data_IF_367818097130
#
_entry.id   IF_367818097130
#
_cell.length_a   1.000
_cell.length_b   1.000
_cell.length_c   1.000
_cell.angle_alpha   90.00
_cell.angle_beta   90.00
_cell.angle_gamma   90.00
#
_symmetry.space_group_name_H-M   'P 1'
#
loop_
_entity.id
_entity.type
_entity.pdbx_description
1 polymer ?
#
# COMPACT_ATOMS: atom_id res chain seq x y z
N UNK A 1 -82.23 52.48 -14.24
CA UNK A 1 -81.41 52.80 -14.99
C UNK A 1 -80.56 53.18 -14.73
N UNK A 2 -79.60 52.34 -14.68
CA UNK A 2 -77.87 52.58 -15.03
C UNK A 2 -77.09 51.34 -14.95
N UNK A 3 -76.84 51.51 -16.48
CA UNK A 3 -75.83 50.13 -16.76
C UNK A 3 -74.19 50.83 -16.08
N UNK A 4 -73.85 49.48 -15.45
CA UNK A 4 -72.36 49.57 -14.88
C UNK A 4 -71.43 48.79 -16.09
N UNK A 5 -70.43 49.60 -16.82
CA UNK A 5 -69.83 49.08 -17.85
C UNK A 5 -68.32 48.37 -16.86
N UNK A 6 -68.41 47.30 -17.49
CA UNK A 6 -67.26 46.63 -17.06
C UNK A 6 -65.94 46.42 -17.85
N UNK A 7 -65.07 47.23 -17.53
CA UNK A 7 -63.54 46.96 -18.64
C UNK A 7 -62.89 45.57 -18.80
N UNK A 8 -62.85 45.04 -19.32
CA UNK A 8 -62.04 43.40 -19.88
C UNK A 8 -60.32 44.44 -20.00
N UNK A 9 -59.67 44.01 -19.15
CA UNK A 9 -57.99 44.42 -19.52
C UNK A 9 -57.62 43.06 -20.89
N UNK A 10 -56.46 43.02 -21.18
CA UNK A 10 -56.33 42.50 -22.35
C UNK A 10 -55.70 41.13 -21.40
N UNK A 11 -55.44 39.80 -22.19
CA UNK A 11 -55.35 38.45 -21.55
C UNK A 11 -53.71 38.20 -21.16
N UNK A 12 -52.61 39.18 -21.71
CA UNK A 12 -51.18 38.95 -21.46
C UNK A 12 -50.25 39.42 -20.81
N UNK A 13 -50.77 39.50 -18.93
CA UNK A 13 -50.09 40.18 -18.34
C UNK A 13 -50.78 38.98 -17.19
N UNK A 14 -50.85 37.49 -17.38
CA UNK A 14 -50.39 36.48 -16.34
C UNK A 14 -49.31 35.38 -16.57
N UNK A 15 -48.54 36.12 -17.52
CA UNK A 15 -47.25 34.96 -18.14
C UNK A 15 -46.01 35.11 -17.23
N UNK A 16 -45.72 36.44 -16.60
CA UNK A 16 -44.35 36.98 -16.20
C UNK A 16 -43.78 36.39 -15.12
N UNK A 17 -44.73 35.66 -14.31
CA UNK A 17 -44.26 34.95 -12.72
C UNK A 17 -43.83 33.45 -13.57
N UNK A 18 -44.02 32.63 -14.60
CA UNK A 18 -43.32 31.27 -14.51
C UNK A 18 -42.18 31.20 -14.89
N UNK A 19 -41.69 32.24 -15.71
CA UNK A 19 -40.35 32.16 -16.30
C UNK A 19 -39.21 32.96 -15.18
N UNK A 20 -39.68 33.38 -14.39
CA UNK A 20 -38.64 33.78 -12.92
C UNK A 20 -38.08 32.72 -12.30
N UNK A 21 -39.34 31.92 -12.14
CA UNK A 21 -38.94 30.58 -11.77
C UNK A 21 -37.79 29.82 -12.05
N UNK A 22 -38.22 29.54 -13.25
CA UNK A 22 -37.15 28.32 -14.22
C UNK A 22 -35.88 29.29 -14.29
N UNK A 23 -35.88 30.22 -14.68
CA UNK A 23 -34.30 31.19 -14.46
C UNK A 23 -33.72 31.09 -12.88
N UNK A 24 -34.03 31.39 -11.78
CA UNK A 24 -33.57 31.28 -10.60
C UNK A 24 -33.41 29.49 -10.35
N UNK A 25 -34.11 28.52 -10.75
CA UNK A 25 -33.74 27.24 -10.58
C UNK A 25 -32.30 27.18 -11.56
N UNK A 26 -32.06 27.70 -12.65
CA UNK A 26 -31.10 27.42 -13.81
C UNK A 26 -29.68 27.82 -13.32
N UNK A 27 -29.87 29.24 -12.40
CA UNK A 27 -28.75 29.92 -12.05
C UNK A 27 -28.58 29.26 -10.99
N UNK A 28 -29.28 28.41 -9.54
CA UNK A 28 -28.74 27.51 -8.67
C UNK A 28 -28.41 26.53 -8.99
N UNK A 29 -28.73 25.85 -10.20
CA UNK A 29 -27.94 24.67 -10.77
C UNK A 29 -26.89 24.91 -11.21
N UNK A 30 -26.23 26.07 -12.02
CA UNK A 30 -25.07 26.51 -12.41
C UNK A 30 -24.13 26.88 -11.06
N UNK A 31 -24.80 27.74 -10.20
CA UNK A 31 -23.68 27.99 -9.07
C UNK A 31 -23.24 26.88 -8.16
N UNK A 32 -24.34 25.53 -7.73
CA UNK A 32 -23.98 24.35 -7.05
C UNK A 32 -22.88 23.33 -8.30
N UNK A 33 -23.20 23.64 -9.55
CA UNK A 33 -22.28 22.57 -10.11
C UNK A 33 -20.28 23.76 -10.16
N UNK A 34 -20.81 24.69 -10.47
CA UNK A 34 -19.40 25.64 -10.63
C UNK A 34 -18.51 25.40 -9.37
N UNK A 35 -19.40 25.21 -7.56
CA UNK A 35 -18.93 24.87 -6.27
C UNK A 35 -18.86 23.42 -6.29
N UNK A 36 -19.48 22.50 -7.09
CA UNK A 36 -18.95 21.73 -7.10
C UNK A 36 -16.97 21.13 -8.06
N UNK A 37 -17.28 21.72 -8.94
CA UNK A 37 -15.92 21.59 -10.14
C UNK A 37 -14.95 22.42 -9.09
N UNK A 38 -15.17 24.24 -8.12
CA UNK A 38 -14.02 24.43 -7.67
C UNK A 38 -14.09 23.84 -6.35
N UNK A 39 -14.42 22.49 -6.03
CA UNK A 39 -14.17 21.71 -4.85
C UNK A 39 -13.18 20.66 -5.46
N UNK A 40 -12.80 20.58 -6.70
CA UNK A 40 -12.29 19.76 -7.07
C UNK A 40 -10.17 19.92 -7.61
N UNK A 41 -10.26 21.15 -6.98
CA UNK A 41 -9.19 21.75 -7.56
C UNK A 41 -8.13 22.60 -5.71
N UNK A 42 -8.25 21.82 -4.97
CA UNK A 42 -7.19 22.83 -3.34
C UNK A 42 -6.92 21.15 -3.13
N UNK A 43 -6.20 20.23 -3.97
CA UNK A 43 -4.98 19.72 -3.48
C UNK A 43 -3.68 20.64 -3.64
N UNK A 44 -2.96 20.38 -1.92
CA UNK A 44 -1.91 21.37 -2.92
C UNK A 44 -0.80 20.32 -3.56
N UNK A 45 -0.15 21.12 -4.94
CA UNK A 45 1.14 19.96 -5.51
C UNK A 45 1.68 19.92 -5.00
N UNK A 46 2.09 18.43 -3.67
CA UNK A 46 2.78 18.28 -3.45
C UNK A 46 3.88 17.58 -4.66
N UNK A 47 4.99 17.92 -4.52
CA UNK A 47 6.45 17.06 -5.12
C UNK A 47 5.82 16.47 -6.36
N UNK A 48 5.84 16.84 -7.45
CA UNK A 48 5.60 16.16 -8.55
C UNK A 48 6.75 15.09 -9.10
N UNK A 49 7.04 14.18 -8.59
CA UNK A 49 7.84 13.07 -9.29
C UNK A 49 6.47 12.33 -10.03
N UNK A 50 6.57 12.52 -11.49
CA UNK A 50 4.98 12.37 -12.24
C UNK A 50 5.52 10.55 -12.14
N UNK A 51 4.26 9.93 -11.23
CA UNK A 51 4.54 8.88 -11.08
C UNK A 51 4.60 7.40 -12.78
N UNK A 52 4.27 8.28 -13.74
CA UNK A 52 4.75 7.74 -15.04
C UNK A 52 6.54 7.63 -15.21
N UNK A 53 7.16 8.32 -14.96
CA UNK A 53 8.45 8.53 -15.42
C UNK A 53 9.18 8.43 -14.26
N UNK A 54 9.53 7.00 -14.20
CA UNK A 54 10.31 6.09 -13.02
C UNK A 54 11.96 6.45 -12.99
N UNK A 55 12.43 7.29 -14.77
CA UNK A 55 14.03 7.54 -14.53
C UNK A 55 13.91 8.77 -13.98
N UNK A 56 13.09 9.86 -13.70
CA UNK A 56 13.42 11.28 -13.37
C UNK A 56 12.96 10.81 -11.14
N UNK A 57 12.06 9.80 -11.61
CA UNK A 57 11.70 9.76 -10.08
C UNK A 57 12.65 9.13 -9.01
N UNK A 58 13.57 8.22 -9.99
CA UNK A 58 14.92 7.97 -9.04
C UNK A 58 16.13 8.64 -9.60
N UNK A 59 16.17 9.35 -10.17
CA UNK A 59 17.22 10.22 -10.85
C UNK A 59 18.33 10.69 -9.87
N UNK A 60 17.76 10.82 -8.71
CA UNK A 60 19.12 11.15 -7.80
C UNK A 60 19.59 9.93 -6.69
N UNK A 61 19.52 8.65 -6.89
CA UNK A 61 20.27 7.42 -6.30
C UNK A 61 21.31 6.77 -6.99
N UNK A 62 21.60 6.78 -8.34
CA UNK A 62 22.58 6.67 -9.35
C UNK A 62 23.95 6.55 -8.51
N UNK A 63 24.62 5.75 -8.60
CA UNK A 63 25.88 5.38 -7.69
C UNK A 63 26.09 5.22 -6.07
N UNK A 64 24.56 5.27 -5.84
CA UNK A 64 24.25 5.50 -3.98
C UNK A 64 24.41 3.73 -4.04
N UNK A 65 25.08 3.69 -2.66
CA UNK A 65 24.83 2.03 -1.83
C UNK A 65 24.61 1.99 -0.72
N UNK A 66 24.29 1.14 -0.19
CA UNK A 66 23.84 0.77 1.77
C UNK A 66 22.75 2.04 2.07
N UNK A 67 23.77 1.90 3.07
CA UNK A 67 22.86 3.38 3.96
C UNK A 67 22.59 4.35 3.24
N UNK A 68 23.26 5.33 2.15
CA UNK A 68 23.22 6.26 1.59
C UNK A 68 22.16 5.77 0.85
N UNK A 69 22.53 4.87 -0.04
CA UNK A 69 20.84 4.78 -1.01
C UNK A 69 19.54 4.90 -0.07
N UNK A 70 19.84 4.02 0.83
CA UNK A 70 18.74 3.33 1.96
C UNK A 70 17.92 4.95 2.12
N UNK A 71 18.69 6.00 3.05
CA UNK A 71 18.37 7.19 3.08
C UNK A 71 17.74 8.08 2.04
N UNK A 72 18.23 7.84 1.14
CA UNK A 72 17.98 8.78 -0.22
C UNK A 72 16.74 7.72 -0.69
N UNK A 73 16.51 6.59 -0.85
CA UNK A 73 15.22 6.21 -1.52
C UNK A 73 14.03 6.85 -0.57
N UNK A 74 14.36 6.74 0.86
CA UNK A 74 13.35 7.10 2.08
C UNK A 74 13.23 8.49 1.68
N UNK A 75 13.92 9.63 1.95
CA UNK A 75 13.65 10.78 1.37
C UNK A 75 12.89 10.94 -0.08
N UNK A 76 12.53 10.34 -0.85
CA UNK A 76 11.92 10.15 -2.08
C UNK A 76 10.34 9.35 -1.22
N UNK A 77 10.60 8.40 -1.09
CA UNK A 77 8.64 7.08 -0.91
C UNK A 77 8.30 7.53 0.10
N UNK A 78 9.00 8.23 1.59
CA UNK A 78 8.78 8.39 2.77
C UNK A 78 7.07 9.45 2.48
N UNK A 79 7.69 11.13 1.80
CA UNK A 79 6.49 11.88 1.32
C UNK A 79 5.47 11.20 0.82
N UNK A 80 4.05 10.70 1.20
CA UNK A 80 3.25 10.07 0.69
C UNK A 80 1.88 10.54 1.04
N UNK A 81 0.67 10.66 0.27
CA UNK A 81 -0.45 10.41 0.88
C UNK A 81 -0.88 9.26 1.57
N UNK A 82 -1.95 9.96 2.85
CA UNK A 82 -2.29 9.04 3.32
C UNK A 82 -3.62 8.77 3.64
N UNK A 83 -4.02 8.09 3.19
CA UNK A 83 -5.15 7.58 3.76
C UNK A 83 -5.95 6.73 4.72
N UNK A 84 -7.37 7.30 5.08
CA UNK A 84 -8.32 6.29 6.27
C UNK A 84 -8.21 5.12 6.08
N UNK A 85 -8.12 4.59 6.85
CA UNK A 85 -8.55 2.94 6.93
C UNK A 85 -9.30 2.51 6.22
N UNK A 86 -10.51 3.29 6.42
CA UNK A 86 -11.87 3.22 5.47
C UNK A 86 -11.57 2.74 3.97
N UNK A 87 -10.80 4.03 4.04
CA UNK A 87 -10.01 3.76 2.29
C UNK A 87 -9.93 2.91 1.16
N UNK A 88 -8.82 2.05 2.73
CA UNK A 88 -8.19 1.28 2.54
C UNK A 88 -8.65 -0.19 1.33
N UNK A 89 -10.31 0.15 1.98
CA UNK A 89 -11.06 -1.04 2.06
C UNK A 89 -11.59 -0.80 -0.14
N UNK A 90 -11.55 0.31 -0.12
CA UNK A 90 -12.05 0.54 -1.72
C UNK A 90 -10.99 0.04 -2.36
N UNK A 91 -9.55 1.29 -1.88
CA UNK A 91 -8.41 0.93 -2.92
C UNK A 91 -8.06 -0.69 -3.11
N UNK A 92 -8.39 -1.19 -2.01
CA UNK A 92 -7.55 -3.03 -2.38
C UNK A 92 -8.55 -3.32 -3.25
N UNK A 93 -9.72 -2.97 -3.56
CA UNK A 93 -10.89 -3.76 -4.31
C UNK A 93 -9.92 -3.31 -5.94
N UNK A 94 -9.21 -2.23 -5.99
CA UNK A 94 -9.23 -1.95 -7.37
C UNK A 94 -7.82 -2.15 -7.39
N UNK A 95 -6.69 -1.97 -6.55
CA UNK A 95 -5.50 -2.67 -6.82
C UNK A 95 -4.94 -4.08 -7.02
N UNK A 96 -5.84 -4.66 -6.54
CA UNK A 96 -5.80 -6.19 -6.13
C UNK A 96 -6.99 -6.80 -6.84
N UNK A 97 -7.29 -6.13 -8.21
CA UNK A 97 -8.69 -6.73 -8.57
C UNK A 97 -8.19 -8.16 -9.58
N UNK A 98 -8.82 -8.87 -9.76
CA UNK A 98 -8.85 -10.17 -10.06
C UNK A 98 -8.55 -10.10 -11.74
N UNK A 99 -9.41 -9.10 -12.15
CA UNK A 99 -9.07 -8.91 -13.50
C UNK A 99 -7.93 -8.07 -13.39
N UNK A 100 -7.18 -7.70 -13.57
CA UNK A 100 -6.19 -6.49 -13.51
C UNK A 100 -6.10 -5.37 -14.79
N UNK A 101 -6.58 -5.81 -15.88
CA UNK A 101 -6.53 -4.91 -16.95
C UNK A 101 -7.81 -3.71 -16.85
N UNK A 102 -9.26 -4.77 -16.04
CA UNK A 102 -10.60 -3.86 -16.01
C UNK A 102 -10.52 -4.01 -14.35
N UNK A 103 -10.22 -3.32 -13.52
CA UNK A 103 -10.24 -3.42 -12.29
C UNK A 103 -11.65 -2.93 -11.82
N UNK A 104 -12.02 -1.66 -12.61
CA UNK A 104 -13.67 -1.22 -11.86
C UNK A 104 -14.60 -2.44 -12.54
N UNK A 105 -15.02 -2.91 -13.14
CA UNK A 105 -15.25 -4.19 -13.90
C UNK A 105 -15.26 -5.41 -13.11
N UNK A 106 -14.44 -5.76 -12.50
CA UNK A 106 -13.68 -6.74 -11.76
C UNK A 106 -14.55 -7.03 -10.39
N UNK A 107 -15.05 -8.46 -10.45
CA UNK A 107 -16.10 -8.36 -9.59
C UNK A 107 -15.05 -8.95 -8.44
N UNK A 108 -14.00 -9.12 -8.71
CA UNK A 108 -13.20 -10.48 -7.15
C UNK A 108 -12.02 -10.18 -6.98
N UNK A 109 -11.35 -9.43 -5.71
CA UNK A 109 -9.87 -9.03 -5.42
C UNK A 109 -9.08 -10.78 -5.32
N UNK A 110 -7.73 -10.80 -5.28
CA UNK A 110 -6.74 -11.54 -5.10
C UNK A 110 -6.46 -11.55 -4.21
N UNK A 111 -6.15 -12.36 -3.47
CA UNK A 111 -5.55 -13.54 -2.13
C UNK A 111 -4.21 -13.65 -2.13
N UNK A 112 -3.66 -13.18 -1.25
CA UNK A 112 -2.01 -12.77 -0.88
C UNK A 112 -1.52 -14.53 -0.41
N UNK A 113 -2.07 -15.03 0.15
CA UNK A 113 -1.71 -16.19 0.55
C UNK A 113 -2.36 -17.94 0.21
N UNK A 114 -3.61 -17.55 0.04
CA UNK A 114 -4.78 -18.73 -0.95
C UNK A 114 -4.55 -18.70 -2.48
N UNK A 115 -4.12 -17.41 -2.91
CA UNK A 115 -3.87 -17.25 -4.31
C UNK A 115 -5.34 -17.27 -5.00
N UNK A 116 -6.17 -17.23 -4.22
CA UNK A 116 -8.03 -17.56 -4.40
C UNK A 116 -8.23 -16.02 -5.09
N UNK A 117 -9.00 -16.41 -6.35
CA UNK A 117 -9.99 -14.88 -6.86
C UNK A 117 -11.14 -15.05 -5.65
N UNK A 118 -11.86 -14.24 -4.96
CA UNK A 118 -12.82 -13.69 -3.66
C UNK A 118 -13.88 -12.54 -4.19
N UNK A 119 -14.94 -12.90 -4.10
CA UNK A 119 -15.65 -11.22 -4.03
C UNK A 119 -15.74 -10.34 -3.27
N UNK A 120 -15.65 -9.03 -3.94
CA UNK A 120 -15.40 -7.64 -3.36
C UNK A 120 -16.33 -7.41 -2.59
N UNK A 121 -17.81 -8.14 -2.37
CA UNK A 121 -18.54 -8.14 -1.67
C UNK A 121 -18.49 -8.88 -0.35
N UNK A 122 -17.69 -9.64 -0.27
CA UNK A 122 -16.75 -10.39 0.72
C UNK A 122 -15.76 -9.71 1.96
N UNK A 123 -15.82 -8.13 1.51
CA UNK A 123 -14.64 -7.62 2.65
C UNK A 123 -15.00 -7.65 3.50
N UNK A 124 -14.40 -8.23 4.89
CA UNK A 124 -14.41 -7.46 6.12
C UNK A 124 -15.11 -8.39 6.83
N UNK A 125 -16.09 -9.71 5.72
CA UNK A 125 -17.04 -10.71 6.09
C UNK A 125 -15.74 -11.94 6.96
N UNK A 126 -16.53 -12.62 7.71
CA UNK A 126 -16.01 -14.18 7.89
C UNK A 126 -15.32 -15.16 7.14
N UNK A 127 -16.64 -15.03 6.19
CA UNK A 127 -16.06 -16.07 4.85
C UNK A 127 -15.68 -15.66 3.90
N UNK A 128 -15.35 -14.82 4.04
CA UNK A 128 -14.51 -13.55 2.80
C UNK A 128 -12.93 -13.02 3.36
N UNK A 129 -12.47 -12.12 2.71
CA UNK A 129 -11.05 -11.39 3.29
C UNK A 129 -11.03 -10.25 3.81
N UNK A 130 -9.66 -9.90 4.47
CA UNK A 130 -9.73 -8.91 5.40
C UNK A 130 -8.49 -8.39 5.23
N UNK A 131 -7.94 -7.11 5.52
CA UNK A 131 -6.88 -6.06 5.32
C UNK A 131 -5.86 -6.60 5.65
N UNK A 132 -4.67 -7.62 4.79
CA UNK A 132 -3.86 -7.99 5.94
C UNK A 132 -2.54 -7.18 5.99
N UNK A 133 -1.91 -6.65 7.06
CA UNK A 133 -0.76 -6.21 7.10
C UNK A 133 0.04 -6.89 7.09
N UNK A 134 1.48 -6.94 5.93
CA UNK A 134 2.37 -8.13 5.71
C UNK A 134 3.52 -7.86 7.01
N UNK A 135 4.04 -6.48 6.97
CA UNK A 135 4.31 -5.92 8.42
C UNK A 135 3.42 -6.01 9.28
N UNK A 136 3.34 -6.70 10.39
CA UNK A 136 2.00 -6.79 10.73
C UNK A 136 1.60 -5.22 12.27
N UNK A 137 0.54 -5.05 12.49
CA UNK A 137 0.26 -3.99 13.18
C UNK A 137 0.86 -3.91 14.42
N UNK A 138 0.97 -4.94 15.46
CA UNK A 138 1.82 -5.33 16.33
C UNK A 138 2.64 -4.64 16.75
N UNK A 139 3.71 -4.49 15.30
CA UNK A 139 5.08 -3.89 15.23
C UNK A 139 5.11 -2.40 15.76
N UNK A 140 4.43 -2.03 16.05
CA UNK A 140 3.99 -0.22 16.44
C UNK A 140 3.23 0.28 15.01
N UNK A 141 2.98 -0.03 14.16
CA UNK A 141 2.03 0.48 13.31
C UNK A 141 0.65 0.50 13.51
N UNK A 142 0.62 1.41 14.27
CA UNK A 142 -0.64 1.84 15.20
C UNK A 142 -1.90 3.00 14.80
N UNK A 143 -1.26 3.87 14.11
CA UNK A 143 -1.69 4.85 13.80
C UNK A 143 -0.66 5.92 12.75
N UNK A 144 -1.26 6.94 11.98
CA UNK A 144 -0.29 7.46 10.98
C UNK A 144 -0.40 6.65 9.34
N UNK A 145 0.51 7.27 8.98
CA UNK A 145 0.35 6.39 7.28
C UNK A 145 0.60 5.16 7.48
N UNK A 146 1.51 4.79 8.02
CA UNK A 146 2.13 3.29 8.15
C UNK A 146 1.00 2.04 8.36
N UNK A 147 0.30 2.87 9.24
CA UNK A 147 -1.07 1.80 9.19
C UNK A 147 -1.99 1.58 7.78
N UNK A 148 -1.85 2.79 7.28
CA UNK A 148 -2.65 2.57 5.92
C UNK A 148 -2.14 2.46 4.33
N UNK A 149 -0.67 2.49 4.83
CA UNK A 149 0.15 2.17 3.39
C UNK A 149 0.11 1.03 2.64
N UNK A 150 -0.27 1.56 1.38
CA UNK A 150 -1.09 -0.03 0.47
C UNK A 150 0.20 -0.62 -0.52
N UNK A 151 1.27 -0.35 0.32
CA UNK A 151 2.45 -1.25 -0.07
C UNK A 151 2.54 -2.49 1.08
N UNK A 152 2.35 -2.13 1.86
CA UNK A 152 2.28 -3.26 2.96
C UNK A 152 0.60 -3.56 3.07
N UNK A 153 -0.30 -3.61 2.39
CA UNK A 153 -1.49 -4.17 2.72
C UNK A 153 -2.15 -4.81 1.68
N UNK A 154 -2.76 -6.28 2.01
CA UNK A 154 -2.99 -6.91 0.94
C UNK A 154 -4.41 -7.90 0.95
N UNK A 155 -5.28 -8.05 0.54
CA UNK A 155 -6.30 -8.91 0.54
C UNK A 155 -6.03 -10.30 0.90
N UNK A 156 -6.53 -11.00 1.96
CA UNK A 156 -6.05 -11.97 2.77
C UNK A 156 -7.18 -12.91 2.73
N UNK A 157 -7.63 -14.35 2.41
CA UNK A 157 -8.43 -14.81 3.42
C UNK A 157 -8.67 -15.04 4.86
N UNK A 158 -9.86 -14.90 5.63
CA UNK A 158 -9.47 -13.90 6.69
C UNK A 158 -8.93 -15.11 7.69
N UNK A 159 -9.39 -16.19 7.58
CA UNK A 159 -8.71 -17.73 7.87
C UNK A 159 -7.20 -18.11 7.98
N UNK A 160 -6.85 -17.76 6.79
CA UNK A 160 -5.21 -18.08 6.62
C UNK A 160 -4.85 -16.69 7.36
N UNK A 161 -5.23 -15.55 7.38
CA UNK A 161 -4.55 -13.86 8.24
C UNK A 161 -4.33 -14.13 9.29
N UNK A 162 -5.46 -14.81 10.28
CA UNK A 162 -5.54 -15.70 11.71
C UNK A 162 -4.52 -16.36 11.93
N UNK A 163 -4.25 -17.29 10.71
CA UNK A 163 -3.71 -18.29 11.01
C UNK A 163 -2.14 -18.09 11.11
N UNK A 164 -2.03 -16.98 9.76
CA UNK A 164 -0.10 -16.06 9.65
C UNK A 164 -0.06 -15.28 10.84
N UNK A 165 -1.16 -15.10 11.66
CA UNK A 165 -0.99 -13.68 12.87
C UNK A 165 0.07 -13.00 12.57
N UNK A 166 1.29 -12.92 13.53
CA UNK A 166 2.73 -11.86 13.38
C UNK A 166 4.20 -12.77 13.07
N UNK A 167 3.62 -14.17 12.90
CA UNK A 167 4.97 -14.98 12.39
C UNK A 167 6.02 -13.88 11.68
N UNK A 168 6.97 -14.48 11.36
CA UNK A 168 7.91 -14.01 10.63
C UNK A 168 8.16 -14.56 9.27
N UNK A 169 8.32 -14.19 7.92
CA UNK A 169 8.67 -14.72 6.69
C UNK A 169 9.89 -15.42 6.83
N UNK A 170 9.99 -16.76 6.60
CA UNK A 170 10.97 -17.44 6.07
C UNK A 170 10.88 -18.37 5.64
N UNK A 171 11.79 -19.60 5.25
CA UNK A 171 11.67 -21.22 4.70
C UNK A 171 11.48 -21.67 6.25
N UNK A 172 10.07 -22.37 6.23
CA UNK A 172 9.75 -23.92 7.14
C UNK A 172 10.94 -25.15 6.95
N UNK A 173 11.25 -25.59 7.68
CA UNK A 173 12.41 -26.37 7.76
C UNK A 173 12.20 -27.93 7.01
N UNK A 174 12.03 -28.38 5.96
CA UNK A 174 11.62 -29.02 5.43
C UNK A 174 11.95 -30.61 6.33
N UNK A 175 12.88 -30.35 7.24
CA UNK A 175 12.87 -32.04 7.90
C UNK A 175 12.37 -31.56 9.56
N UNK A 176 11.61 -30.66 9.44
CA UNK A 176 10.92 -30.35 10.77
C UNK A 176 9.52 -31.22 10.52
N UNK A 177 9.06 -32.08 11.59
CA UNK A 177 7.90 -32.51 11.92
C UNK A 177 6.85 -31.27 12.08
N UNK A 178 7.17 -30.32 12.63
CA UNK A 178 6.68 -29.04 13.30
C UNK A 178 6.29 -28.51 12.13
N UNK A 179 6.56 -28.37 11.01
CA UNK A 179 5.81 -27.51 9.68
C UNK A 179 5.07 -28.34 9.14
N UNK A 180 4.23 -27.11 9.05
CA UNK A 180 2.80 -27.66 8.58
C UNK A 180 2.41 -27.40 6.92
N UNK A 181 2.04 -28.31 6.16
CA UNK A 181 1.82 -28.02 4.70
C UNK A 181 0.48 -28.76 3.95
N UNK A 182 -0.51 -27.72 3.75
CA UNK A 182 -0.29 -26.34 3.35
C UNK A 182 -0.77 -25.89 5.15
N UNK A 183 -0.28 -24.61 5.36
CA UNK A 183 -0.46 -23.65 6.73
C UNK A 183 -1.54 -23.66 7.09
N UNK A 184 -2.86 -23.68 6.39
CA UNK A 184 -4.02 -23.76 6.57
C UNK A 184 -5.49 -24.16 5.54
N UNK A 185 -6.27 -25.02 5.72
CA UNK A 185 -6.87 -25.34 4.57
C UNK A 185 -7.16 -24.58 3.26
N UNK A 186 -7.60 -22.97 4.08
CA UNK A 186 -7.81 -22.23 2.77
C UNK A 186 -6.67 -21.26 1.93
N UNK A 187 -5.48 -21.71 2.61
CA UNK A 187 -3.55 -21.43 1.95
C UNK A 187 -3.77 -21.92 0.96
N UNK A 188 -2.79 -21.70 -0.14
CA UNK A 188 -2.24 -22.00 -1.20
C UNK A 188 -1.51 -23.58 -0.80
N UNK A 189 -1.07 -24.56 -1.49
CA UNK A 189 -1.18 -26.06 -1.20
C UNK A 189 0.58 -26.09 -0.63
N UNK A 190 0.99 -25.11 -1.04
CA UNK A 190 2.83 -25.03 -1.22
C UNK A 190 2.89 -23.42 -0.19
N UNK A 191 1.88 -23.29 0.87
CA UNK A 191 2.15 -22.53 2.20
C UNK A 191 2.36 -23.39 3.28
N UNK A 192 3.54 -22.86 3.61
CA UNK A 192 4.13 -23.71 4.98
C UNK A 192 4.00 -22.62 6.10
N UNK A 193 3.89 -23.43 7.21
CA UNK A 193 4.01 -22.75 8.75
C UNK A 193 4.56 -23.33 9.94
N UNK A 194 5.68 -22.91 10.90
CA UNK A 194 5.15 -23.84 11.98
C UNK A 194 4.86 -22.87 12.98
N UNK A 195 5.48 -22.81 14.39
CA UNK A 195 5.23 -21.70 15.55
C UNK A 195 5.59 -19.91 15.29
N UNK A 196 6.89 -20.11 14.53
CA UNK A 196 7.32 -18.68 14.43
C UNK A 196 7.64 -17.91 12.75
N UNK A 197 7.92 -19.42 12.12
CA UNK A 197 7.81 -19.14 10.46
C UNK A 197 6.55 -19.03 9.46
N UNK A 198 6.37 -18.73 8.86
CA UNK A 198 5.40 -18.27 7.67
C UNK A 198 6.34 -18.06 6.21
N UNK A 199 5.90 -19.16 5.74
CA UNK A 199 6.63 -19.48 4.17
C UNK A 199 5.06 -19.41 3.37
N UNK A 200 4.97 -18.17 2.72
CA UNK A 200 3.93 -17.81 1.71
C UNK A 200 3.66 -18.64 0.52
N UNK A 201 3.10 -18.82 -0.34
CA UNK A 201 2.95 -19.23 -1.76
C UNK A 201 4.34 -19.03 -2.59
N UNK A 202 4.86 -19.90 -3.24
CA UNK A 202 6.00 -19.29 -3.94
C UNK A 202 5.73 -18.39 -4.98
N UNK A 203 4.93 -17.99 -5.61
CA UNK A 203 4.16 -17.06 -6.62
C UNK A 203 4.54 -15.51 -5.85
N UNK A 204 4.41 -15.40 -4.98
CA UNK A 204 4.09 -13.97 -4.00
C UNK A 204 5.31 -13.76 -2.68
N UNK A 205 6.62 -14.73 -3.21
CA UNK A 205 7.49 -14.79 -2.45
C UNK A 205 8.76 -13.21 -2.23
N UNK A 206 8.52 -12.88 -3.40
CA UNK A 206 8.85 -11.76 -3.81
C UNK A 206 8.66 -10.41 -3.76
N UNK A 207 7.05 -10.10 -3.82
CA UNK A 207 5.96 -9.26 -3.89
C UNK A 207 5.87 -9.19 -2.07
N UNK A 208 5.89 -9.79 -1.29
CA UNK A 208 5.81 -9.63 -0.24
C UNK A 208 7.62 -9.70 0.52
N UNK A 209 8.59 -10.11 0.21
CA UNK A 209 10.14 -9.36 0.66
C UNK A 209 10.02 -7.90 -0.12
N UNK A 210 9.70 -7.74 -1.08
CA UNK A 210 9.40 -6.13 -1.60
C UNK A 210 8.56 -5.20 -0.79
N UNK A 211 7.50 -6.00 -0.07
CA UNK A 211 6.30 -4.93 0.62
C UNK A 211 7.38 -4.71 1.72
N UNK A 212 8.15 -5.73 1.53
CA UNK A 212 8.54 -5.39 3.56
C UNK A 212 9.98 -4.55 3.56
N UNK A 213 11.05 -4.57 2.33
CA UNK A 213 12.01 -3.75 2.21
C UNK A 213 11.45 -2.64 1.83
N UNK A 214 10.18 -2.01 1.25
CA UNK A 214 9.48 -0.92 1.05
C UNK A 214 9.59 -0.25 2.34
N UNK A 215 8.69 -0.98 3.26
CA UNK A 215 8.47 -0.70 4.92
C UNK A 215 9.82 -0.21 5.72
N UNK A 216 10.69 -1.25 5.30
CA UNK A 216 12.10 -0.78 6.08
C UNK A 216 12.50 0.80 5.77
N UNK A 217 12.65 1.02 4.42
CA UNK A 217 13.02 2.50 3.70
C UNK A 217 11.95 3.41 3.87
N UNK A 218 10.77 3.23 4.22
CA UNK A 218 9.77 3.99 4.47
C UNK A 218 9.51 4.66 5.92
N UNK A 219 9.71 3.68 7.12
CA UNK A 219 9.34 4.15 8.20
C UNK A 219 10.79 3.56 9.36
N UNK A 220 11.52 2.91 8.72
CA UNK A 220 12.76 2.49 9.83
C UNK A 220 13.86 3.89 10.14
N UNK A 221 14.03 4.83 9.17
CA UNK A 221 14.50 6.26 9.48
C UNK A 221 13.76 6.60 11.12
N UNK A 222 14.23 6.46 12.27
CA UNK A 222 13.40 7.43 12.90
C UNK A 222 13.69 8.83 12.84
N UNK A 223 13.19 9.22 12.74
CA UNK A 223 12.42 10.81 12.52
C UNK A 223 11.16 11.43 13.81
N UNK A 224 12.90 11.47 14.75
CA UNK A 224 11.44 12.35 15.79
C UNK A 224 10.10 11.90 16.69
N UNK A 225 9.93 10.30 16.80
CA UNK A 225 8.78 9.34 17.31
C UNK A 225 7.89 9.36 16.38
N UNK A 226 7.67 10.02 15.15
CA UNK A 226 6.62 10.11 14.00
C UNK A 226 6.57 8.54 13.09
N UNK A 227 7.86 8.12 13.26
CA UNK A 227 8.16 6.47 12.43
C UNK A 227 7.95 5.10 13.47
N UNK A 228 7.73 4.60 13.29
CA UNK A 228 7.72 3.01 13.86
C UNK A 228 9.35 2.26 14.63
N UNK A 229 9.85 3.25 13.67
CA UNK A 229 11.43 2.64 13.38
C UNK A 229 11.78 1.10 12.92
N UNK A 230 11.08 0.51 12.23
CA UNK A 230 11.15 -0.93 11.51
C UNK A 230 12.78 -1.50 10.95
N UNK A 231 12.66 -2.86 11.11
CA UNK A 231 13.84 -2.94 10.64
C UNK A 231 13.62 -4.94 10.11
N UNK A 232 14.61 -4.96 9.15
CA UNK A 232 14.77 -5.92 8.54
C UNK A 232 15.90 -6.90 9.06
N UNK A 233 15.85 -8.33 9.63
CA UNK A 233 16.94 -8.94 10.73
C UNK A 233 16.92 -10.17 10.40
N UNK A 234 18.11 -10.85 10.16
CA UNK A 234 17.98 -12.67 10.44
C UNK A 234 17.71 -12.99 11.81
N UNK A 235 17.54 -12.27 13.09
CA UNK A 235 17.46 -12.59 14.37
C UNK A 235 16.00 -11.51 14.39
N UNK A 236 15.18 -12.05 13.96
CA UNK A 236 14.21 -10.69 14.04
C UNK A 236 13.39 -10.50 15.49
N UNK A 237 13.65 -9.42 16.13
CA UNK A 237 12.70 -9.29 17.58
C UNK A 237 11.70 -8.31 17.18
N UNK A 238 10.31 -8.54 17.97
CA UNK A 238 9.20 -8.10 17.73
C UNK A 238 8.98 -6.83 18.61
N UNK A 239 10.11 -6.92 19.90
CA UNK A 239 9.54 -5.50 20.87
C UNK A 239 10.88 -4.41 19.90
N UNK A 240 12.18 -4.94 19.18
CA UNK A 240 12.40 -3.80 18.40
C UNK A 240 12.13 -3.70 17.28
N UNK A 241 10.76 -3.92 16.29
CA UNK A 241 9.65 -4.14 15.50
C UNK A 241 10.80 -4.46 14.64
N UNK A 242 11.52 -5.72 14.55
CA UNK A 242 11.64 -6.39 13.78
C UNK A 242 11.50 -7.54 12.90
N UNK A 243 11.25 -7.20 11.76
CA UNK A 243 11.00 -8.34 10.89
C UNK A 243 12.12 -8.92 9.81
N UNK A 244 11.65 -10.25 9.83
CA UNK A 244 12.46 -11.31 8.78
C UNK A 244 11.86 -12.62 8.28
N UNK A 245 13.07 -13.30 7.71
CA UNK A 245 14.30 -13.46 8.11
C UNK A 245 14.68 -12.61 6.39
N UNK A 246 15.86 -11.47 7.03
CA UNK A 246 16.00 -10.60 5.80
C UNK A 246 16.98 -11.35 4.63
N UNK A 247 17.68 -12.72 4.84
CA UNK A 247 18.39 -13.32 3.91
C UNK A 247 17.40 -14.13 2.99
N UNK A 248 16.49 -14.46 3.86
CA UNK A 248 15.43 -15.19 3.23
C UNK A 248 14.09 -14.33 2.21
N UNK A 249 14.37 -13.34 2.44
CA UNK A 249 13.37 -11.78 1.55
C UNK A 249 14.53 -11.32 0.55
N UNK A 250 15.53 -11.41 0.43
CA UNK A 250 16.84 -11.06 -0.68
C UNK A 250 16.59 -12.33 -1.40
N UNK A 251 16.89 -13.59 -1.15
CA UNK A 251 16.82 -14.71 -1.72
C UNK A 251 15.27 -14.71 -2.62
N UNK A 252 14.09 -14.28 -2.07
CA UNK A 252 12.86 -13.89 -2.90
C UNK A 252 12.70 -13.65 -4.02
N UNK A 253 13.22 -12.17 -3.62
CA UNK A 253 13.32 -10.98 -4.49
C UNK A 253 13.96 -11.09 -5.27
N UNK A 254 14.98 -12.38 -5.57
CA UNK A 254 15.65 -12.46 -6.83
C UNK A 254 15.25 -13.90 -7.47
N UNK A 255 14.84 -14.63 -6.95
CA UNK A 255 13.69 -15.47 -7.28
C UNK A 255 12.61 -15.64 -8.42
N UNK A 256 11.69 -14.45 -7.36
CA UNK A 256 10.86 -14.01 -7.74
C UNK A 256 10.39 -12.45 -8.16
N UNK A 257 10.90 -12.71 -9.41
CA UNK A 257 10.91 -10.89 -9.95
C UNK A 257 9.97 -10.12 -9.95
N UNK A 258 10.09 -9.29 -9.61
CA UNK A 258 7.99 -8.09 -10.02
C UNK A 258 7.52 -8.54 -11.51
N UNK A 259 5.94 -9.26 -11.26
CA UNK A 259 5.66 -9.45 -12.31
C UNK A 259 4.63 -8.42 -12.54
N UNK A 260 4.00 -8.96 -13.95
CA UNK A 260 3.38 -7.93 -14.78
C UNK A 260 2.41 -6.90 -13.44
N UNK A 261 1.59 -7.84 -12.90
CA UNK A 261 0.50 -7.43 -11.83
C UNK A 261 1.03 -6.68 -10.58
N UNK A 262 1.85 -7.18 -10.48
CA UNK A 262 2.92 -6.39 -9.10
C UNK A 262 3.22 -4.83 -9.58
N UNK A 263 3.76 -4.37 -11.08
CA UNK A 263 4.08 -3.58 -11.64
C UNK A 263 3.04 -2.75 -11.82
N UNK A 264 1.82 -3.11 -12.23
CA UNK A 264 0.61 -2.43 -12.31
C UNK A 264 0.13 -2.09 -11.10
N UNK A 265 0.00 -2.78 -10.10
CA UNK A 265 -0.10 -2.27 -8.64
C UNK A 265 0.33 -1.18 -8.00
N UNK A 266 1.93 -1.37 -8.22
CA UNK A 266 2.73 -0.40 -8.11
C UNK A 266 2.36 1.13 -8.40
N UNK A 267 2.06 1.27 -9.50
CA UNK A 267 1.45 2.14 -10.53
C UNK A 267 0.25 2.87 -9.84
N UNK A 268 -0.24 2.22 -9.80
CA UNK A 268 -1.74 2.31 -9.70
C UNK A 268 -1.55 2.95 -7.74
N UNK A 269 -0.85 2.57 -6.95
CA UNK A 269 -0.70 2.98 -5.91
C UNK A 269 -0.26 4.69 -6.18
N UNK A 270 0.50 4.83 -6.49
CA UNK A 270 1.15 5.90 -6.85
C UNK A 270 0.25 7.30 -7.71
N UNK A 271 -0.41 6.39 -8.94
CA UNK A 271 -1.33 7.57 -9.70
C UNK A 271 -2.58 8.09 -8.87
N UNK A 272 -2.88 6.68 -8.45
CA UNK A 272 -4.65 6.96 -7.82
C UNK A 272 -4.00 7.49 -6.36
N UNK A 273 -3.44 7.21 -5.23
CA UNK A 273 -4.06 6.81 -4.18
C UNK A 273 -2.72 7.34 -2.91
N UNK A 274 -1.12 7.22 -2.98
CA UNK A 274 -0.71 7.59 -1.94
C UNK A 274 0.41 8.24 -2.99
N UNK A 275 0.68 8.50 -4.37
CA UNK A 275 1.50 9.38 -4.83
C UNK A 275 3.07 8.83 -4.97
N UNK A 276 3.31 7.86 -4.68
CA UNK A 276 4.94 7.27 -3.87
C UNK A 276 4.99 6.07 -4.79
N UNK A 277 6.12 5.30 -4.90
CA UNK A 277 5.95 3.90 -5.38
C UNK A 277 7.15 3.03 -4.52
N UNK A 278 6.71 2.02 -4.92
CA UNK A 278 7.97 0.90 -4.00
C UNK A 278 8.91 1.00 -4.94
N UNK A 279 10.15 1.21 -5.02
CA UNK A 279 11.50 1.36 -5.28
C UNK A 279 11.90 -0.21 -5.80
N UNK A 280 11.96 -1.64 -4.89
CA UNK A 280 12.28 -2.40 -5.23
C UNK A 280 11.11 -3.21 -6.23
N UNK A 281 9.95 -2.69 -6.16
CA UNK A 281 9.03 -3.27 -7.68
C UNK A 281 9.76 -2.76 -8.75
N UNK A 282 10.42 -1.43 -8.78
CA UNK A 282 10.70 -0.59 -10.50
C UNK A 282 12.56 -1.21 -10.48
N UNK A 283 13.46 -1.24 -9.18
CA UNK A 283 14.23 -1.52 -9.02
C UNK A 283 14.75 -2.67 -8.29
N UNK A 284 14.32 -3.82 -8.14
CA UNK A 284 15.02 -5.11 -7.70
C UNK A 284 16.37 -5.20 -6.86
N UNK A 285 16.86 -4.70 -7.86
CA UNK A 285 18.61 -4.36 -7.74
C UNK A 285 18.97 -3.85 -6.49
N UNK A 286 17.94 -2.62 -6.20
CA UNK A 286 18.40 -2.08 -4.88
C UNK A 286 18.05 -2.51 -3.79
N UNK A 287 17.79 -4.01 -3.23
CA UNK A 287 17.64 -4.84 -2.38
C UNK A 287 19.21 -5.19 -1.86
N UNK A 288 20.02 -5.91 -3.17
CA UNK A 288 21.52 -6.00 -3.01
C UNK A 288 22.03 -4.78 -2.71
N UNK A 289 21.71 -3.73 -3.42
CA UNK A 289 22.34 -2.66 -3.09
C UNK A 289 22.52 -1.95 -1.66
N UNK A 290 21.58 -2.29 -1.34
CA UNK A 290 21.22 -1.68 0.30
C UNK A 290 21.85 -2.94 1.45
N UNK A 291 21.43 -3.94 1.89
CA UNK A 291 22.03 -4.94 2.44
C UNK A 291 23.44 -5.82 2.05
N UNK A 292 23.58 -6.45 0.99
CA UNK A 292 24.64 -7.09 1.08
C UNK A 292 25.80 -6.52 0.18
N UNK A 293 26.27 -5.29 1.07
CA UNK A 293 27.65 -4.79 1.19
C UNK A 293 28.25 -5.53 1.62
N UNK A 294 29.36 -6.29 1.14
CA UNK A 294 30.72 -6.53 1.78
C UNK A 294 31.32 -5.43 2.81
N UNK A 295 31.63 -6.24 3.67
CA UNK A 295 32.10 -5.73 5.31
C UNK A 295 33.53 -4.49 4.84
N UNK A 296 34.01 -4.95 3.50
CA UNK A 296 35.07 -4.11 3.33
C UNK A 296 34.77 -2.42 3.09
N UNK A 297 33.30 -1.88 2.52
CA UNK A 297 32.81 -1.07 2.19
C UNK A 297 32.63 0.15 3.61
N UNK A 298 32.97 -0.21 4.78
CA UNK A 298 32.82 0.70 5.92
C UNK A 298 34.02 2.08 5.96
N UNK A 299 33.39 2.74 5.81
CA UNK A 299 34.30 4.20 6.26
C UNK A 299 35.67 3.55 7.00
N UNK A 300 36.65 4.22 6.92
CA UNK A 300 37.91 3.90 7.74
C UNK A 300 37.82 4.28 9.63
N UNK A 301 37.07 5.15 9.82
CA UNK A 301 36.28 5.39 11.08
C UNK A 301 35.47 5.10 12.15
N UNK A 302 34.51 3.55 11.73
CA UNK A 302 34.35 3.05 12.68
C UNK A 302 35.42 2.11 13.42
N UNK A 303 35.81 2.41 14.51
CA UNK A 303 35.88 2.13 15.84
C UNK A 303 34.89 0.83 16.18
N UNK A 304 34.93 -0.24 16.00
CA UNK A 304 34.69 -1.57 16.67
C UNK A 304 35.30 -1.16 18.24
N UNK A 305 34.29 -0.74 18.96
CA UNK A 305 35.12 -1.32 20.86
C UNK A 305 34.70 -2.35 21.51
N UNK A 306 35.15 -3.30 20.95
CA UNK A 306 35.33 -5.01 21.52
C UNK A 306 35.68 -4.90 23.31
N UNK A 307 34.82 -4.19 24.26
CA UNK A 307 34.92 -5.25 25.21
C UNK A 307 34.99 -6.19 25.15
N UNK A 308 36.47 -7.04 25.78
CA UNK A 308 36.78 -8.41 25.99
C UNK A 308 36.43 -8.44 27.41
N UNK A 309 35.56 -9.20 27.80
CA UNK A 309 35.97 -9.54 29.77
C UNK A 309 36.67 -9.90 29.67
N UNK A 310 37.72 -9.64 30.82
CA UNK A 310 38.70 -10.04 31.80
C UNK A 310 38.11 -10.84 32.88
N UNK A 311 39.02 -11.99 32.46
CA UNK A 311 38.78 -12.94 33.48
C UNK A 311 38.73 -13.05 34.41
#
# INVERSE_FOLDING_TARGET
MHRGYEANGPPWLTNFNVTWRWFSHIISFYLLFLNLVARAQDYPASSTYACEDTSSYYSHVKHLRGEALKKKLNSIVAPHHSLSYKEVWDALKFIDAANVDEPNTSSGVVEIYSLRVVSKRLSGKPQGWNREHLWPRSYGLTNGPSLTDLHNIRPADANVNASRGNKYYGECEAKSSKCLKPANKEAALDTETDKEIWAPPRQVRGDIARALMYMEVSYGVQQSGRTPGLRLSDAPNIEKKEMGLLSTLLKWNEVDPPSREERLRNERICKFYQHNRNPFVDHPEYAKLIWNQPLSTLPPNTTINISVPNK
#
